data_IF_131417709944
#
_entry.id   IF_131417709944
#
_cell.length_a   1.000
_cell.length_b   1.000
_cell.length_c   1.000
_cell.angle_alpha   90.00
_cell.angle_beta   90.00
_cell.angle_gamma   90.00
#
_symmetry.space_group_name_H-M   'P 1'
#
loop_
_entity.id
_entity.type
_entity.pdbx_description
1 polymer ?
#
# COMPACT_ATOMS: atom_id res chain seq x y z
N UNK A 1 23.07 19.33 -27.65
CA UNK A 1 23.46 19.11 -26.35
C UNK A 1 21.64 20.06 -25.25
N UNK A 2 21.23 20.76 -25.73
CA UNK A 2 19.90 21.65 -25.24
C UNK A 2 18.99 20.56 -25.13
N UNK A 3 18.74 19.75 -26.38
CA UNK A 3 17.67 19.09 -26.29
C UNK A 3 17.54 17.56 -25.52
N UNK A 4 18.88 16.83 -25.78
CA UNK A 4 19.37 15.96 -24.49
C UNK A 4 18.64 16.38 -23.14
N UNK A 5 19.54 17.41 -22.68
CA UNK A 5 19.43 18.14 -21.55
C UNK A 5 17.48 18.19 -21.33
N UNK A 6 16.86 18.83 -22.35
CA UNK A 6 15.82 19.27 -21.90
C UNK A 6 14.73 17.75 -21.72
N UNK A 7 14.90 17.09 -22.58
CA UNK A 7 14.59 15.19 -22.93
C UNK A 7 14.99 14.42 -21.15
N UNK A 8 16.80 14.48 -20.51
CA UNK A 8 16.66 14.02 -19.40
C UNK A 8 15.90 14.85 -18.53
N UNK A 9 15.79 16.36 -18.26
CA UNK A 9 15.04 17.10 -17.07
C UNK A 9 13.24 17.01 -17.04
N UNK A 10 12.39 16.98 -18.05
CA UNK A 10 11.67 15.78 -18.20
C UNK A 10 11.35 14.50 -18.01
N UNK A 11 12.16 13.74 -17.99
CA UNK A 11 12.49 12.19 -17.27
C UNK A 11 12.56 12.43 -16.42
N UNK A 12 13.14 13.05 -15.79
CA UNK A 12 13.64 12.89 -14.37
C UNK A 12 12.60 13.87 -13.53
N UNK A 13 11.97 14.82 -14.06
CA UNK A 13 10.31 15.34 -13.36
C UNK A 13 9.56 14.23 -13.62
N UNK A 14 8.82 13.55 -14.85
CA UNK A 14 8.09 12.21 -14.47
C UNK A 14 8.65 11.22 -13.44
N UNK A 15 9.09 10.99 -13.39
CA UNK A 15 9.76 10.01 -12.59
C UNK A 15 9.85 10.25 -11.08
N UNK A 16 10.03 11.05 -10.63
CA UNK A 16 10.10 12.22 -9.09
C UNK A 16 8.28 12.32 -9.07
N UNK A 17 7.19 12.36 -9.97
CA UNK A 17 6.00 11.99 -9.62
C UNK A 17 5.71 10.65 -9.12
N UNK A 18 6.18 9.68 -9.44
CA UNK A 18 5.96 8.34 -9.38
C UNK A 18 5.86 8.06 -8.00
N UNK A 19 7.06 8.46 -7.32
CA UNK A 19 7.25 8.04 -5.39
C UNK A 19 6.97 8.93 -4.32
N UNK A 20 5.70 9.97 -5.12
CA UNK A 20 5.28 11.22 -3.96
C UNK A 20 3.64 10.06 -3.52
N UNK A 21 3.26 9.05 -4.20
CA UNK A 21 1.99 8.59 -3.73
C UNK A 21 1.74 7.85 -2.32
N UNK A 22 0.76 8.45 -1.25
CA UNK A 22 1.03 8.15 0.13
C UNK A 22 -0.67 7.32 0.01
N UNK A 23 -0.69 6.57 1.07
CA UNK A 23 -2.02 6.15 1.80
C UNK A 23 -2.88 6.35 2.68
N UNK A 24 -3.51 7.73 2.75
CA UNK A 24 -3.68 7.78 4.26
C UNK A 24 -5.18 6.91 4.44
N UNK A 25 -5.58 6.75 5.72
CA UNK A 25 -6.34 5.88 6.35
C UNK A 25 -6.25 6.06 7.76
N UNK A 26 -7.49 6.74 7.98
CA UNK A 26 -7.70 7.20 9.30
C UNK A 26 -6.46 8.22 9.64
N UNK A 27 -5.91 8.18 10.89
CA UNK A 27 -4.88 8.83 10.87
C UNK A 27 -3.18 8.17 11.04
N UNK A 28 -3.26 7.54 9.92
CA UNK A 28 -2.14 6.84 9.34
C UNK A 28 -1.68 6.78 8.05
N UNK A 29 -0.81 7.35 7.64
CA UNK A 29 -0.27 7.36 6.20
C UNK A 29 0.79 6.61 5.84
N UNK A 30 0.91 5.63 4.76
CA UNK A 30 2.16 4.69 4.65
C UNK A 30 2.05 5.03 3.03
N UNK A 31 3.58 4.83 2.38
CA UNK A 31 3.92 5.16 1.08
C UNK A 31 3.26 3.89 0.40
N UNK A 32 3.12 4.25 -0.68
CA UNK A 32 2.47 2.89 -1.78
C UNK A 32 3.27 1.83 -1.92
N UNK A 33 4.40 2.10 -1.75
CA UNK A 33 5.61 0.72 -1.54
C UNK A 33 4.85 -0.41 -1.10
N UNK A 34 4.92 -0.03 0.59
CA UNK A 34 4.80 -0.36 1.41
C UNK A 34 3.07 -1.18 1.60
N UNK A 35 1.89 -0.43 1.27
CA UNK A 35 0.81 -1.53 0.41
C UNK A 35 1.02 -2.14 -0.43
N UNK A 36 1.42 -2.58 -1.76
CA UNK A 36 2.13 -2.82 -2.54
C UNK A 36 2.73 -4.14 -1.72
N UNK A 37 3.39 -4.12 -0.78
CA UNK A 37 4.03 -4.83 0.45
C UNK A 37 2.82 -5.54 0.83
N UNK A 38 2.04 -4.93 1.33
CA UNK A 38 0.94 -5.69 2.39
C UNK A 38 0.04 -6.60 1.32
N UNK A 39 -0.09 -6.24 -0.21
CA UNK A 39 -0.76 -7.06 -0.95
C UNK A 39 -0.21 -8.06 -1.32
N UNK A 40 1.38 -8.01 -1.35
CA UNK A 40 2.12 -9.55 -1.50
C UNK A 40 2.00 -10.21 -0.76
N UNK A 41 1.99 -9.87 0.59
CA UNK A 41 1.69 -10.65 1.97
C UNK A 41 0.29 -11.42 2.30
N UNK A 42 -0.75 -10.50 1.53
CA UNK A 42 -2.20 -10.85 2.00
C UNK A 42 -1.92 -12.00 0.79
N UNK A 43 -1.30 -11.79 -0.62
CA UNK A 43 -1.80 -13.13 -1.66
C UNK A 43 -1.11 -14.19 -0.98
N UNK A 44 -0.25 -13.99 -0.48
CA UNK A 44 1.14 -15.20 -0.29
C UNK A 44 0.45 -16.14 0.66
N UNK A 45 -0.44 -15.11 1.86
CA UNK A 45 -1.33 -15.83 2.78
C UNK A 45 -2.25 -16.89 2.50
N UNK A 46 -3.04 -16.19 1.19
CA UNK A 46 -4.30 -17.13 0.75
C UNK A 46 -3.36 -18.01 -0.01
N UNK A 47 -2.60 -18.47 -0.72
CA UNK A 47 -1.80 -19.02 -1.24
C UNK A 47 -1.48 -20.37 -0.50
N UNK A 48 -0.78 -19.87 0.72
CA UNK A 48 -0.20 -20.83 1.79
C UNK A 48 -1.22 -21.70 2.09
N UNK A 49 -2.62 -21.02 2.30
CA UNK A 49 -3.56 -22.12 3.31
C UNK A 49 -5.06 -21.39 2.51
N UNK A 50 -5.47 -22.14 1.20
CA UNK A 50 -6.58 -22.04 0.61
C UNK A 50 -7.57 -22.44 1.30
N UNK A 51 -7.45 -23.02 2.46
CA UNK A 51 -8.61 -23.49 3.71
C UNK A 51 -8.86 -21.91 4.76
N UNK A 52 -7.72 -21.16 4.97
CA UNK A 52 -8.21 -20.26 5.71
C UNK A 52 -9.31 -19.23 4.84
N UNK A 53 -10.05 -18.89 5.24
CA UNK A 53 -11.03 -17.93 4.57
C UNK A 53 -10.21 -16.67 4.30
N UNK A 54 -10.26 -16.22 3.38
CA UNK A 54 -9.44 -14.79 2.65
C UNK A 54 -9.54 -14.26 3.85
N UNK A 55 -8.19 -13.45 3.57
CA UNK A 55 -7.29 -12.86 5.24
C UNK A 55 -8.47 -11.38 5.55
N UNK A 56 -9.67 -11.37 5.03
CA UNK A 56 -11.24 -11.19 5.71
C UNK A 56 -11.86 -11.53 7.00
N UNK A 57 -11.17 -12.65 7.56
CA UNK A 57 -11.30 -13.26 8.97
C UNK A 57 -10.11 -13.76 10.25
N UNK A 58 -8.92 -13.80 9.84
CA UNK A 58 -7.99 -13.42 10.68
C UNK A 58 -7.46 -12.42 10.52
N UNK A 59 -7.21 -12.35 11.93
CA UNK A 59 -6.85 -10.88 12.16
C UNK A 59 -4.98 -10.74 11.56
N UNK A 60 -5.05 -9.60 10.91
CA UNK A 60 -3.25 -9.39 10.02
C UNK A 60 -2.34 -9.27 10.99
N UNK A 61 -2.51 -8.84 12.51
CA UNK A 61 -1.80 -9.19 13.38
C UNK A 61 -1.57 -10.48 14.41
N UNK A 62 -2.18 -11.28 13.73
CA UNK A 62 -1.53 -12.47 14.35
C UNK A 62 -0.66 -13.56 13.71
N UNK A 63 -0.54 -12.79 12.36
CA UNK A 63 0.48 -13.56 11.40
C UNK A 63 1.62 -12.91 11.49
N UNK A 64 2.55 -13.54 12.12
CA UNK A 64 3.93 -13.47 12.42
C UNK A 64 4.92 -12.84 11.25
N UNK A 65 4.66 -12.92 9.79
CA UNK A 65 5.07 -12.58 8.90
C UNK A 65 4.88 -11.34 8.35
N UNK A 66 3.80 -10.29 9.22
CA UNK A 66 3.38 -9.12 8.71
C UNK A 66 4.77 -8.14 8.66
N UNK A 67 4.36 -7.53 7.45
CA UNK A 67 5.28 -6.37 6.97
C UNK A 67 5.70 -5.14 8.09
N UNK A 68 6.75 -5.04 8.37
CA UNK A 68 6.86 -4.24 9.78
C UNK A 68 6.49 -3.28 9.72
N UNK A 69 6.33 -2.17 8.50
CA UNK A 69 5.60 -1.09 8.27
C UNK A 69 4.44 -0.80 9.04
N UNK A 70 3.42 -2.22 9.21
CA UNK A 70 1.72 -2.34 10.24
C UNK A 70 2.30 -2.93 11.05
N UNK A 71 3.46 -3.33 12.04
CA UNK A 71 3.67 -3.34 13.25
C UNK A 71 2.56 -2.82 14.06
N UNK A 72 2.89 -1.71 14.25
CA UNK A 72 2.63 -0.72 14.85
C UNK A 72 1.23 0.20 15.03
N UNK A 73 0.39 -0.59 13.94
CA UNK A 73 -1.01 -0.79 14.19
C UNK A 73 -1.68 -1.66 14.67
N UNK A 74 -1.15 -2.86 14.97
CA UNK A 74 -0.97 -3.68 16.16
C UNK A 74 -1.68 -3.88 16.91
N UNK A 75 -0.55 -2.52 17.89
CA UNK A 75 -0.64 -1.80 19.33
C UNK A 75 -1.91 -0.97 19.55
N UNK A 76 -2.59 -0.85 18.47
CA UNK A 76 -3.76 0.09 18.63
C UNK A 76 -5.10 -1.21 18.29
N UNK A 77 -6.39 -0.16 19.30
CA UNK A 77 -8.09 -0.88 19.54
C UNK A 77 -8.61 -1.34 18.05
N UNK A 78 -7.86 -0.22 17.18
CA UNK A 78 -8.50 -0.46 16.09
C UNK A 78 -8.01 -0.93 14.79
N UNK A 79 -7.16 -1.64 14.90
CA UNK A 79 -6.15 -2.57 14.27
C UNK A 79 -6.80 -3.33 13.21
N UNK A 80 -8.24 -3.96 13.30
CA UNK A 80 -8.81 -4.65 12.26
C UNK A 80 -9.27 -3.91 11.57
N UNK A 81 -9.47 -2.27 11.73
CA UNK A 81 -10.88 -1.69 11.18
C UNK A 81 -9.79 -0.92 10.56
N UNK A 82 -8.54 -0.46 10.49
CA UNK A 82 -7.48 -0.02 9.64
C UNK A 82 -7.33 -1.03 8.70
N UNK A 83 -6.98 -2.00 9.09
CA UNK A 83 -6.83 -3.22 7.96
C UNK A 83 -7.86 -3.48 6.61
N UNK A 84 -9.03 -3.17 7.43
CA UNK A 84 -10.11 -3.28 6.48
C UNK A 84 -10.42 -2.04 5.77
N UNK A 85 -10.35 -1.16 6.11
CA UNK A 85 -9.85 0.21 5.06
C UNK A 85 -9.01 -0.05 4.44
N UNK A 86 -7.71 -0.48 4.45
CA UNK A 86 -6.72 -0.69 3.24
C UNK A 86 -6.58 -1.73 2.46
N UNK A 87 -7.72 -2.75 3.19
CA UNK A 87 -7.63 -4.42 2.16
C UNK A 87 -8.19 -3.84 0.86
N UNK A 88 -9.46 -2.67 0.44
CA UNK A 88 -9.46 -2.72 -0.96
C UNK A 88 -8.31 -2.11 -1.63
N UNK A 89 -7.42 -1.46 -1.19
CA UNK A 89 -6.43 -0.44 -1.48
C UNK A 89 -5.12 -1.65 -1.86
N UNK A 90 -4.87 -2.46 -1.17
CA UNK A 90 -3.85 -2.87 -1.16
C UNK A 90 -4.16 -4.24 -1.82
N UNK A 91 -5.56 -4.54 -2.25
CA UNK A 91 -5.73 -5.38 -3.70
C UNK A 91 -5.54 -4.94 -4.88
N UNK A 92 -5.74 -3.47 -4.72
CA UNK A 92 -5.66 -2.53 -6.25
C UNK A 92 -4.51 -1.77 -5.91
N UNK A 93 -3.06 -1.60 -5.48
CA UNK A 93 -2.21 -0.50 -4.88
C UNK A 93 -2.07 0.68 -6.24
N UNK A 94 -2.03 -0.20 -7.81
CA UNK A 94 -1.56 0.40 -8.77
C UNK A 94 -2.55 1.58 -8.93
N UNK A 95 -4.08 1.47 -8.60
CA UNK A 95 -4.98 2.43 -8.97
C UNK A 95 -5.19 3.86 -7.69
N UNK A 96 -4.06 3.53 -6.74
CA UNK A 96 -3.27 4.89 -6.25
C UNK A 96 -2.21 5.77 -7.08
N UNK A 97 -1.77 5.08 -8.11
CA UNK A 97 -0.66 5.97 -9.32
C UNK A 97 -1.56 6.82 -10.51
N UNK A 98 -2.73 6.56 -10.26
CA UNK A 98 -4.24 7.79 -10.75
C UNK A 98 -4.97 8.12 -10.27
N UNK A 99 -4.65 8.33 -8.86
CA UNK A 99 -5.81 8.99 -7.54
C UNK A 99 -7.01 8.13 -7.92
N UNK A 100 -7.43 7.25 -8.35
CA UNK A 100 -8.18 6.41 -8.01
C UNK A 100 -9.34 5.96 -6.99
N UNK A 101 -8.93 6.31 -5.57
CA UNK A 101 -9.15 6.08 -4.34
C UNK A 101 -8.82 7.26 -3.50
N UNK A 102 -9.97 7.96 -2.50
CA UNK A 102 -9.91 9.45 -1.84
C UNK A 102 -8.63 9.14 -1.02
N UNK A 103 -8.05 8.05 -0.17
CA UNK A 103 -7.07 7.61 0.36
C UNK A 103 -5.93 7.98 -0.21
N UNK A 104 -5.51 7.73 -1.63
CA UNK A 104 -4.14 8.20 -2.00
C UNK A 104 -4.12 9.82 -2.03
N UNK A 105 -2.95 9.67 -1.72
CA UNK A 105 -2.36 11.78 -1.60
C UNK A 105 -0.95 11.76 -2.36
N UNK A 106 -0.79 12.72 -3.04
CA UNK A 106 0.85 13.11 -3.66
C UNK A 106 0.60 12.68 -5.11
N UNK A 107 -0.78 12.47 -5.67
CA UNK A 107 -1.27 13.20 -7.25
C UNK A 107 -2.22 13.89 -7.31
#
# INVERSE_FOLDING_TARGET
>A
MKALLTAVLCLCTLAAFSDCVTVQVRNFSFSLESVKKLKDFMDSTVTRNPQLPSARSVSLCANPDLPKEFLSLCDTQDADQIFEDLKPIARSPELCEICAFAACAGC
#
